data_IF_852553671525
#
_entry.id   IF_852553671525
#
_cell.length_a   1.000
_cell.length_b   1.000
_cell.length_c   1.000
_cell.angle_alpha   90.00
_cell.angle_beta   90.00
_cell.angle_gamma   90.00
#
_symmetry.space_group_name_H-M   'P 1'
#
loop_
_entity.id
_entity.type
_entity.pdbx_description
1 polymer ?
#
# COMPACT_ATOMS: atom_id res chain seq x y z
N UNK A 1 -1.61 20.64 2.48
CA UNK A 1 -1.13 19.48 2.75
C UNK A 1 -0.72 19.25 1.92
N UNK A 2 0.47 18.22 2.09
CA UNK A 2 1.26 16.87 0.99
C UNK A 2 0.19 15.99 0.37
N UNK A 3 -0.02 15.63 -0.82
CA UNK A 3 -0.59 14.97 -1.13
C UNK A 3 0.17 13.34 -0.83
N UNK A 4 -0.02 12.50 -0.71
CA UNK A 4 0.21 10.58 -1.23
C UNK A 4 1.65 11.37 -2.48
N UNK A 5 3.06 10.89 -2.24
CA UNK A 5 3.58 10.89 -3.10
C UNK A 5 4.27 9.56 -3.16
N UNK A 6 3.90 8.94 -4.48
CA UNK A 6 4.60 7.32 -5.03
C UNK A 6 6.12 8.24 -5.63
N UNK A 7 7.25 7.67 -5.25
CA UNK A 7 8.18 7.55 -5.42
C UNK A 7 8.74 6.24 -6.19
N UNK A 8 9.56 6.23 -7.43
CA UNK A 8 10.15 5.14 -8.14
C UNK A 8 11.96 5.36 -8.16
N UNK A 9 12.36 4.71 -7.60
CA UNK A 9 13.75 5.08 -8.05
C UNK A 9 14.41 4.32 -9.02
N UNK A 10 15.40 5.07 -9.65
CA UNK A 10 16.11 4.83 -10.87
C UNK A 10 17.20 3.29 -10.80
N UNK A 11 17.07 2.59 -11.84
CA UNK A 11 17.47 0.88 -11.85
C UNK A 11 18.97 0.87 -11.00
N UNK A 12 19.72 1.97 -10.33
CA UNK A 12 21.10 1.14 -9.65
C UNK A 12 20.90 2.03 -8.38
N UNK A 13 19.45 2.67 -8.18
CA UNK A 13 19.77 2.83 -6.94
C UNK A 13 18.01 2.91 -5.86
N UNK A 14 18.42 2.77 -4.46
CA UNK A 14 17.51 2.18 -3.68
C UNK A 14 17.56 2.72 -2.55
N UNK A 15 16.08 3.32 -1.15
CA UNK A 15 16.39 3.85 -0.54
C UNK A 15 15.83 2.76 0.51
N UNK A 16 16.78 2.13 2.01
CA UNK A 16 16.84 0.97 2.03
C UNK A 16 16.59 -0.14 1.56
N UNK A 17 16.88 -0.10 -0.10
CA UNK A 17 16.56 -1.64 -0.44
C UNK A 17 15.01 -1.26 -0.67
N UNK A 18 14.46 -0.31 -0.90
CA UNK A 18 13.46 -0.31 -1.48
C UNK A 18 13.54 0.61 -2.72
N UNK A 19 12.89 -0.12 -3.72
CA UNK A 19 13.00 0.69 -4.99
C UNK A 19 11.50 1.96 -5.45
N UNK A 20 10.59 1.40 -5.12
CA UNK A 20 9.18 1.73 -4.83
C UNK A 20 8.34 1.75 -3.72
N UNK A 21 7.89 3.19 -3.04
CA UNK A 21 7.45 3.31 -2.01
C UNK A 21 6.67 5.12 -2.47
N UNK A 22 5.84 4.34 -0.96
CA UNK A 22 4.99 6.21 -0.83
C UNK A 22 5.54 7.02 -0.14
N UNK A 23 5.38 8.08 0.40
CA UNK A 23 5.79 9.06 1.46
C UNK A 23 4.37 9.97 1.09
N UNK A 24 3.27 9.45 2.69
CA UNK A 24 2.38 9.85 3.02
C UNK A 24 1.91 10.68 4.30
N UNK A 25 1.11 11.46 4.55
CA UNK A 25 0.50 11.67 5.82
C UNK A 25 0.41 10.71 7.08
N UNK A 26 1.24 10.62 7.72
CA UNK A 26 0.93 9.56 8.90
C UNK A 26 -0.42 9.16 9.66
N UNK A 27 -1.36 10.18 9.61
CA UNK A 27 -3.10 10.16 9.59
C UNK A 27 -3.27 9.05 8.73
N UNK A 28 -2.97 9.00 7.68
CA UNK A 28 -3.94 8.10 6.45
C UNK A 28 -3.88 6.76 7.30
N UNK A 29 -2.89 6.24 7.73
CA UNK A 29 -2.82 4.97 8.37
C UNK A 29 -2.61 5.30 10.14
N UNK A 30 -3.38 5.83 11.32
CA UNK A 30 -3.53 6.11 12.04
C UNK A 30 -2.45 5.81 12.68
N UNK A 31 -1.20 6.89 12.44
CA UNK A 31 0.21 6.99 12.74
C UNK A 31 0.61 5.49 13.25
N UNK A 32 1.06 5.05 14.65
CA UNK A 32 1.66 4.25 15.12
C UNK A 32 0.96 2.98 14.67
N UNK A 33 -0.33 3.23 14.63
CA UNK A 33 -1.42 1.50 14.40
C UNK A 33 -1.04 0.95 13.27
N UNK A 34 -0.18 1.36 12.22
CA UNK A 34 0.25 1.14 11.20
C UNK A 34 1.25 -0.18 11.36
N UNK A 35 2.55 0.40 11.91
CA UNK A 35 3.20 -0.06 12.22
C UNK A 35 3.49 -1.22 13.16
N UNK A 36 2.47 -0.91 14.21
CA UNK A 36 2.03 -2.80 15.28
C UNK A 36 1.55 -3.56 14.57
N UNK A 37 0.18 -2.87 13.69
CA UNK A 37 -0.18 -4.01 13.05
C UNK A 37 0.83 -4.74 12.07
N UNK A 38 1.58 -3.91 11.12
CA UNK A 38 2.56 -4.27 10.70
C UNK A 38 3.74 -5.59 11.41
N UNK A 39 3.88 -5.03 11.93
CA UNK A 39 4.68 -6.23 12.99
C UNK A 39 3.97 -7.35 13.25
N UNK A 40 2.85 -7.00 14.02
CA UNK A 40 1.62 -8.10 14.09
C UNK A 40 2.20 -9.41 13.27
N UNK A 41 1.78 -9.12 12.15
CA UNK A 41 1.39 -9.74 10.81
C UNK A 41 2.84 -10.09 10.51
N UNK A 42 3.98 -9.63 10.79
CA UNK A 42 5.60 -10.36 10.42
C UNK A 42 6.04 -11.31 11.46
N UNK A 43 4.99 -11.09 12.55
CA UNK A 43 5.45 -12.01 13.45
C UNK A 43 4.78 -13.45 13.20
N UNK A 44 3.67 -13.18 12.16
CA UNK A 44 2.64 -14.48 11.97
C UNK A 44 3.83 -14.86 10.97
N UNK A 45 4.44 -14.87 10.21
CA UNK A 45 5.30 -14.81 9.04
C UNK A 45 4.57 -14.41 7.75
N UNK A 46 3.50 -13.21 7.76
CA UNK A 46 2.81 -12.55 6.62
C UNK A 46 3.65 -11.56 6.19
N UNK A 47 3.28 -11.91 4.90
CA UNK A 47 4.60 -10.79 4.03
C UNK A 47 3.76 -9.25 4.23
N UNK A 48 4.86 -8.38 4.58
CA UNK A 48 4.61 -6.71 5.08
C UNK A 48 5.05 -5.91 4.36
N UNK A 49 4.74 -5.32 3.81
CA UNK A 49 5.39 -3.65 3.71
C UNK A 49 6.13 -2.84 4.74
N UNK A 50 7.51 -2.29 4.49
CA UNK A 50 8.63 -1.44 5.06
C UNK A 50 7.58 -0.69 5.32
N UNK A 51 7.74 0.35 6.64
CA UNK A 51 6.65 1.38 7.34
C UNK A 51 7.29 1.75 8.29
N UNK A 52 7.68 3.07 7.89
CA UNK A 52 8.16 3.84 9.07
C UNK A 52 8.08 4.93 8.87
N UNK A 53 8.58 6.23 9.74
CA UNK A 53 8.31 7.61 10.06
C UNK A 53 10.08 8.43 9.57
N UNK A 54 9.98 9.49 9.17
CA UNK A 54 10.73 10.30 8.60
C UNK A 54 10.64 11.70 8.41
N UNK A 55 11.68 12.64 9.00
CA UNK A 55 11.66 13.95 8.22
C UNK A 55 11.66 14.16 7.00
N UNK A 56 10.82 15.03 6.14
CA UNK A 56 10.47 15.07 4.97
C UNK A 56 11.03 16.37 4.24
N UNK A 57 11.87 16.96 3.84
CA UNK A 57 12.56 18.73 3.43
C UNK A 57 12.57 18.24 1.94
N UNK A 58 11.76 19.08 1.30
CA UNK A 58 11.35 19.12 -0.07
C UNK A 58 11.59 20.90 -0.53
N UNK A 59 12.73 20.68 -1.42
CA UNK A 59 13.08 21.83 -2.00
C UNK A 59 13.79 23.14 -1.10
N UNK A 60 14.62 22.49 0.24
CA UNK A 60 14.55 23.14 1.13
C UNK A 60 13.47 23.47 2.73
N UNK A 61 12.36 23.15 2.21
CA UNK A 61 11.42 23.66 2.86
C UNK A 61 10.82 22.11 3.77
N UNK A 62 11.18 22.30 5.29
CA UNK A 62 10.83 21.18 6.21
C UNK A 62 8.94 20.84 6.03
N UNK A 63 8.80 19.93 5.99
CA UNK A 63 7.63 19.26 5.45
C UNK A 63 6.94 18.80 7.20
N UNK A 64 7.63 18.31 7.99
CA UNK A 64 7.61 17.37 8.59
C UNK A 64 7.79 15.62 8.69
N UNK A 65 6.94 15.49 10.23
CA UNK A 65 7.08 13.86 9.76
C UNK A 65 6.63 13.30 8.71
N UNK A 66 6.59 12.47 7.83
CA UNK A 66 5.71 11.88 7.15
C UNK A 66 6.32 10.77 7.02
N UNK A 67 5.30 9.67 6.63
CA UNK A 67 5.49 8.08 7.00
C UNK A 67 5.86 7.61 5.49
N UNK A 68 6.80 6.75 5.45
CA UNK A 68 7.03 5.79 4.24
C UNK A 68 6.75 4.17 4.15
N UNK A 69 5.88 4.40 3.43
CA UNK A 69 5.34 3.01 3.05
C UNK A 69 6.44 1.91 1.73
N UNK A 70 6.55 1.07 1.47
CA UNK A 70 7.12 -0.10 0.49
C UNK A 70 6.11 -0.27 0.09
N UNK A 71 6.14 -0.63 -1.59
CA UNK A 71 4.97 -1.02 -2.59
C UNK A 71 5.96 -2.52 -2.59
N UNK A 72 4.24 -3.80 -3.01
CA UNK A 72 4.35 -4.72 -3.24
C UNK A 72 5.39 -5.03 -4.31
N UNK A 73 6.72 -5.88 -4.15
CA UNK A 73 7.49 -5.71 -4.96
C UNK A 73 8.50 -6.67 -4.95
N UNK A 74 9.40 -7.18 -5.86
CA UNK A 74 10.42 -8.59 -6.05
C UNK A 74 11.56 -7.84 -4.45
N UNK A 75 11.77 -6.43 -4.21
CA UNK A 75 12.91 -6.30 -3.36
C UNK A 75 11.92 -6.43 -1.63
N UNK A 76 10.71 -6.25 -2.03
CA UNK A 76 9.72 -6.55 -0.54
C UNK A 76 9.82 -8.13 -0.23
N UNK A 77 10.26 -8.48 -1.25
CA UNK A 77 10.21 -10.31 -1.23
C UNK A 77 11.33 -10.68 -1.09
N UNK A 78 12.41 -10.54 -1.24
CA UNK A 78 14.24 -10.47 -0.93
C UNK A 78 14.28 -10.13 0.73
N UNK A 79 14.17 -8.33 1.27
CA UNK A 79 14.09 -8.20 2.27
C UNK A 79 13.15 -9.19 3.33
N UNK A 80 12.57 -10.16 3.00
CA UNK A 80 12.25 -11.09 3.83
C UNK A 80 12.10 -12.32 3.79
N UNK A 81 13.78 -12.29 3.10
CA UNK A 81 14.24 -13.53 2.52
C UNK A 81 12.92 -15.13 1.62
N UNK A 82 11.92 -14.04 0.91
CA UNK A 82 11.15 -15.10 0.58
C UNK A 82 11.96 -14.95 -1.22
N UNK A 83 11.92 -16.09 -2.36
CA UNK A 83 11.82 -16.17 -3.28
C UNK A 83 10.85 -15.44 -4.44
N UNK A 84 11.33 -14.91 -5.17
CA UNK A 84 10.64 -14.12 -6.52
C UNK A 84 9.48 -14.85 -6.60
N UNK A 85 8.26 -14.84 -7.31
CA UNK A 85 6.92 -14.89 -7.63
C UNK A 85 6.34 -13.96 -7.78
N UNK A 86 5.00 -14.50 -8.33
CA UNK A 86 4.10 -13.81 -8.37
C UNK A 86 3.18 -13.14 -7.11
N UNK A 87 3.03 -12.10 -7.08
CA UNK A 87 2.64 -11.19 -6.21
C UNK A 87 1.45 -10.87 -6.49
N UNK A 88 -0.24 -11.96 -6.06
CA UNK A 88 -1.59 -11.30 -6.50
C UNK A 88 -2.12 -10.39 -5.12
N UNK A 89 -2.84 -9.95 -6.34
CA UNK A 89 -3.34 -8.27 -5.00
C UNK A 89 -5.09 -8.64 -5.63
N UNK A 90 -5.87 -8.70 -4.73
CA UNK A 90 -7.47 -8.03 -4.81
C UNK A 90 -7.51 -6.91 -5.27
N UNK A 91 -8.41 -7.35 -6.12
CA UNK A 91 -8.98 -5.52 -6.62
C UNK A 91 -10.24 -4.98 -6.61
N UNK A 92 -9.78 -4.65 -5.58
CA UNK A 92 -11.36 -3.71 -4.74
C UNK A 92 -11.74 -2.23 -5.23
N UNK A 93 -11.25 -2.37 -6.25
CA UNK A 93 -11.54 -0.93 -7.17
C UNK A 93 -12.69 -0.74 -7.94
N UNK A 94 -13.47 -1.52 -8.10
CA UNK A 94 -14.82 -1.76 -7.60
C UNK A 94 -16.13 -1.44 -6.47
N UNK A 95 -15.33 -1.86 -5.65
CA UNK A 95 -16.42 -1.32 -3.95
C UNK A 95 -16.62 -0.19 -4.00
N UNK A 96 -16.04 1.31 -4.28
CA UNK A 96 -16.45 2.37 -4.37
C UNK A 96 -16.85 3.15 -5.44
N UNK A 97 -17.65 2.44 -6.15
CA UNK A 97 -17.72 3.10 -7.54
C UNK A 97 -19.01 3.58 -7.50
N UNK A 98 -19.75 4.53 -7.52
CA UNK A 98 -21.04 5.03 -7.46
C UNK A 98 -22.04 3.89 -8.99
N UNK A 99 -23.14 3.63 -8.59
CA UNK A 99 -23.67 2.56 -9.37
C UNK A 99 -25.36 2.98 -9.17
N UNK A 100 -26.29 3.65 -10.37
CA UNK A 100 -27.35 3.58 -10.69
C UNK A 100 -28.16 4.61 -9.43
N UNK A 101 -29.85 4.62 -9.58
CA UNK A 101 -30.84 5.36 -8.57
C UNK A 101 -30.38 4.26 -7.10
N UNK A 102 -29.83 3.67 -7.36
CA UNK A 102 -30.38 2.65 -5.87
C UNK A 102 -29.27 3.65 -4.80
N UNK A 103 -29.69 3.01 -2.97
CA UNK A 103 -28.92 3.47 -2.46
C UNK A 103 -27.30 3.26 -2.12
N UNK A 104 -26.97 3.96 -1.61
CA UNK A 104 -25.76 3.64 -1.13
C UNK A 104 -24.97 1.95 -0.82
N UNK A 105 -25.85 1.33 -0.29
CA UNK A 105 -26.11 -0.09 0.04
C UNK A 105 -26.15 -0.96 -0.75
N UNK A 106 -26.96 -0.52 -1.92
CA UNK A 106 -27.17 -1.37 -3.37
C UNK A 106 -26.31 -1.02 -3.79
N UNK A 107 -25.64 -0.12 -4.07
CA UNK A 107 -24.09 0.09 -4.89
C UNK A 107 -23.17 -0.82 -4.33
N UNK A 108 -23.12 -0.67 -3.19
CA UNK A 108 -21.99 -1.73 -2.36
C UNK A 108 -22.50 -2.84 -2.74
N UNK A 109 -23.48 -3.69 -2.50
CA UNK A 109 -23.47 -4.75 -2.73
C UNK A 109 -23.38 -5.12 -4.10
N UNK A 110 -23.44 -4.73 -5.26
CA UNK A 110 -23.49 -4.64 -6.63
C UNK A 110 -22.35 -4.53 -6.99
N UNK A 111 -21.26 -3.58 -6.16
CA UNK A 111 -19.89 -3.62 -6.94
C UNK A 111 -19.27 -4.93 -5.95
N UNK A 112 -19.43 -5.49 -4.58
CA UNK A 112 -18.87 -6.42 -4.01
C UNK A 112 -19.13 -7.42 -5.08
N UNK A 113 -20.10 -8.11 -5.36
CA UNK A 113 -20.28 -9.14 -5.97
C UNK A 113 -19.29 -8.46 -7.72
N UNK A 114 -19.33 -7.70 -8.29
CA UNK A 114 -18.61 -7.78 -9.57
C UNK A 114 -17.00 -7.93 -9.05
N UNK A 115 -17.08 -7.46 -7.77
CA UNK A 115 -15.29 -7.15 -7.43
C UNK A 115 -15.28 -8.75 -7.22
N UNK A 116 -15.82 -9.48 -6.42
CA UNK A 116 -15.21 -10.75 -6.85
C UNK A 116 -15.31 -11.80 -7.75
N UNK A 117 -16.79 -11.63 -8.69
CA UNK A 117 -16.15 -11.78 -10.42
C UNK A 117 -15.27 -11.58 -10.85
N UNK A 118 -14.36 -10.24 -10.81
CA UNK A 118 -13.22 -9.88 -11.26
C UNK A 118 -12.03 -10.75 -10.95
N UNK A 119 -12.21 -10.92 -10.06
CA UNK A 119 -10.67 -11.55 -9.34
C UNK A 119 -11.15 -12.99 -8.97
N UNK A 120 -12.30 -13.62 -9.65
CA UNK A 120 -11.88 -14.71 -9.77
C UNK A 120 -10.95 -15.43 -11.36
N UNK A 121 -10.04 -15.92 -10.94
CA UNK A 121 -8.93 -17.16 -11.42
C UNK A 121 -10.17 -18.00 -12.35
N UNK A 122 -10.12 -17.77 -13.99
CA UNK A 122 -10.74 -18.74 -14.51
C UNK A 122 -9.15 -19.89 -14.39
N UNK A 123 -10.14 -20.99 -14.08
CA UNK A 123 -9.43 -22.41 -14.15
C UNK A 123 -8.59 -22.77 -15.40
#
# INVERSE_FOLDING_TARGET
>A
MLESLKIKMKKKDSLFGMKRFSIQNPEERLYEGAIIFFEALRREGVLTPRYFFTDLTVNGKNIGIMAVEEHFSKELLESQGRKEGVILKYDESLWFKPRGRGGPFDSFRTNLIETFRKNKISE
#
